data_IF_344939447324
#
_entry.id   IF_344939447324
#
_cell.length_a   1.000
_cell.length_b   1.000
_cell.length_c   1.000
_cell.angle_alpha   90.00
_cell.angle_beta   90.00
_cell.angle_gamma   90.00
#
_symmetry.space_group_name_H-M   'P 1'
#
loop_
_entity.id
_entity.type
_entity.pdbx_description
1 polymer ?
#
# COMPACT_ATOMS: atom_id res chain seq x y z
N UNK A 1 -20.99 46.00 -5.57
CA UNK A 1 -21.55 44.71 -6.04
C UNK A 1 -20.14 44.26 -6.12
N UNK A 2 -18.72 43.88 -5.56
CA UNK A 2 -17.70 43.11 -6.29
C UNK A 2 -18.03 41.87 -6.49
N UNK A 3 -18.13 41.33 -7.58
CA UNK A 3 -18.22 39.94 -8.52
C UNK A 3 -16.90 39.42 -7.85
N UNK A 4 -17.97 38.05 -6.92
CA UNK A 4 -16.27 37.19 -6.63
C UNK A 4 -16.08 36.17 -7.60
N UNK A 5 -14.37 36.59 -7.97
CA UNK A 5 -13.98 35.62 -9.18
C UNK A 5 -15.06 34.23 -9.32
N UNK A 6 -15.64 34.00 -10.34
CA UNK A 6 -16.21 32.84 -10.53
C UNK A 6 -14.79 31.75 -10.72
N UNK A 7 -15.10 30.80 -9.80
CA UNK A 7 -14.18 29.61 -9.33
C UNK A 7 -14.24 28.61 -11.09
N UNK A 8 -12.95 29.23 -11.60
CA UNK A 8 -12.71 28.70 -12.77
C UNK A 8 -12.93 27.00 -13.09
N UNK A 9 -13.98 26.64 -13.43
CA UNK A 9 -14.37 25.33 -13.61
C UNK A 9 -13.35 24.90 -14.65
N UNK A 10 -12.49 23.72 -14.08
CA UNK A 10 -11.72 23.78 -15.29
C UNK A 10 -12.25 22.78 -16.59
N UNK A 11 -11.84 23.52 -17.57
CA UNK A 11 -12.59 22.87 -18.87
C UNK A 11 -12.73 21.89 -18.60
N UNK A 12 -13.75 20.78 -18.61
CA UNK A 12 -13.52 19.48 -19.24
C UNK A 12 -12.85 18.83 -20.02
N UNK A 13 -13.30 19.36 -21.60
CA UNK A 13 -11.99 19.23 -22.88
C UNK A 13 -10.74 19.12 -22.43
N UNK A 14 -10.47 20.39 -21.75
CA UNK A 14 -8.88 20.23 -21.39
C UNK A 14 -8.20 19.33 -20.81
N UNK A 15 -9.10 18.92 -19.68
CA UNK A 15 -8.59 17.94 -18.58
C UNK A 15 -8.46 16.59 -19.63
N UNK A 16 -9.83 16.04 -20.02
CA UNK A 16 -9.63 15.17 -21.35
C UNK A 16 -8.19 14.73 -21.79
N UNK A 17 -8.02 16.25 -22.50
CA UNK A 17 -6.75 16.09 -23.13
C UNK A 17 -5.74 15.97 -22.91
N UNK A 18 -5.18 16.18 -21.10
CA UNK A 18 -4.30 16.52 -20.41
C UNK A 18 -4.13 14.73 -19.92
N UNK A 19 -5.30 14.20 -19.59
CA UNK A 19 -5.55 13.14 -19.06
C UNK A 19 -5.40 12.20 -20.58
N UNK A 20 -5.48 12.30 -21.19
CA UNK A 20 -5.24 11.29 -23.21
C UNK A 20 -3.79 11.44 -22.79
N UNK A 21 -3.14 12.43 -22.88
CA UNK A 21 -1.66 12.81 -22.93
C UNK A 21 -0.67 11.96 -21.50
N UNK A 22 -1.62 11.86 -20.80
CA UNK A 22 -0.75 11.36 -19.55
C UNK A 22 -1.18 10.03 -18.78
N UNK A 23 -2.43 9.35 -19.50
CA UNK A 23 -3.03 8.25 -18.98
C UNK A 23 -2.16 7.28 -19.62
N UNK A 24 -1.22 7.04 -20.96
CA UNK A 24 -0.40 5.96 -21.34
C UNK A 24 0.52 5.76 -20.57
N UNK A 25 1.40 7.17 -20.09
CA UNK A 25 2.74 7.43 -19.07
C UNK A 25 3.08 6.64 -17.52
N UNK A 26 1.53 7.13 -17.52
CA UNK A 26 0.87 6.61 -16.15
C UNK A 26 0.78 5.24 -16.21
N UNK A 27 0.40 4.43 -17.31
CA UNK A 27 -0.16 3.28 -17.15
C UNK A 27 1.30 2.32 -17.34
N UNK A 28 1.86 2.74 -18.24
CA UNK A 28 3.54 1.75 -18.52
C UNK A 28 4.60 2.26 -17.16
N UNK A 29 4.24 3.53 -16.36
CA UNK A 29 5.19 3.60 -15.10
C UNK A 29 4.13 2.63 -14.12
N UNK A 30 2.95 2.47 -14.34
CA UNK A 30 2.29 1.33 -12.96
C UNK A 30 2.87 0.35 -13.72
N UNK A 31 2.68 -0.11 -14.85
CA UNK A 31 2.92 -1.73 -15.13
C UNK A 31 4.86 -1.74 -14.88
N UNK A 32 5.80 -0.87 -15.45
CA UNK A 32 7.57 -0.88 -14.80
C UNK A 32 7.48 -0.61 -13.54
N UNK A 33 6.70 -0.09 -12.19
CA UNK A 33 6.58 0.13 -11.02
C UNK A 33 5.96 -1.94 -10.50
N UNK A 34 5.48 -2.57 -11.23
CA UNK A 34 5.09 -3.70 -10.33
C UNK A 34 6.29 -4.90 -10.74
N UNK A 35 6.21 -4.45 -12.04
CA UNK A 35 7.65 -4.97 -12.34
C UNK A 35 8.86 -5.05 -11.42
N UNK A 36 8.76 -3.82 -11.47
CA UNK A 36 10.09 -3.26 -10.33
C UNK A 36 9.61 -4.00 -8.98
N UNK A 37 8.80 -3.91 -8.49
CA UNK A 37 8.71 -3.96 -6.78
C UNK A 37 8.38 -5.47 -7.23
N UNK A 38 8.43 -6.22 -8.25
CA UNK A 38 7.95 -7.86 -8.28
C UNK A 38 9.63 -8.62 -7.81
N UNK A 39 10.72 -7.47 -8.73
CA UNK A 39 11.82 -7.91 -8.83
C UNK A 39 12.73 -7.79 -7.43
N UNK A 40 12.03 -6.32 -6.84
CA UNK A 40 12.46 -6.13 -5.33
C UNK A 40 12.52 -7.48 -4.33
N UNK A 41 11.09 -7.73 -4.24
CA UNK A 41 10.77 -8.45 -3.58
C UNK A 41 11.13 -10.10 -3.59
N UNK A 42 10.88 -10.38 -5.00
CA UNK A 42 11.36 -11.85 -5.31
C UNK A 42 13.34 -11.88 -4.97
N UNK A 43 14.35 -10.69 -5.71
CA UNK A 43 15.61 -10.87 -5.24
C UNK A 43 15.56 -10.97 -3.75
N UNK A 44 14.61 -10.14 -3.09
CA UNK A 44 15.60 -10.00 -1.53
C UNK A 44 15.17 -11.38 -0.81
N UNK A 45 13.79 -11.94 -1.42
CA UNK A 45 13.56 -13.27 -0.85
C UNK A 45 14.56 -14.34 -1.26
N UNK A 46 15.41 -14.18 -2.83
CA UNK A 46 16.47 -14.77 -2.99
C UNK A 46 17.72 -14.81 -2.37
N UNK A 47 18.02 -13.43 -2.02
CA UNK A 47 19.24 -13.02 -1.23
C UNK A 47 18.83 -13.81 0.19
N UNK A 48 17.47 -13.92 0.96
CA UNK A 48 17.42 -14.19 1.90
C UNK A 48 17.56 -15.56 2.33
N UNK A 49 17.21 -16.50 1.41
CA UNK A 49 17.23 -17.64 1.08
C UNK A 49 18.51 -18.59 1.63
N UNK A 50 19.44 -17.93 0.98
CA UNK A 50 20.52 -18.41 1.10
C UNK A 50 21.66 -17.78 2.16
N UNK A 51 21.27 -17.14 3.17
CA UNK A 51 21.80 -16.26 3.87
C UNK A 51 22.20 -16.80 5.53
N UNK A 52 23.42 -16.94 5.23
CA UNK A 52 24.01 -17.39 6.60
C UNK A 52 23.42 -17.67 7.58
N UNK A 53 23.07 -18.63 8.44
CA UNK A 53 22.34 -17.80 9.92
C UNK A 53 23.68 -18.51 11.05
N UNK A 54 23.46 -17.59 11.78
CA UNK A 54 24.30 -17.86 13.60
C UNK A 54 23.70 -18.28 14.16
N UNK A 55 23.92 -19.49 15.00
CA UNK A 55 23.23 -20.38 15.76
C UNK A 55 23.23 -19.44 17.13
N UNK A 56 22.33 -19.24 18.11
CA UNK A 56 22.19 -18.47 18.47
C UNK A 56 22.30 -19.22 20.34
N UNK A 57 22.84 -20.32 19.93
CA UNK A 57 23.51 -21.48 20.90
C UNK A 57 25.04 -21.10 20.75
N UNK A 58 25.76 -21.25 19.29
CA UNK A 58 27.23 -20.65 18.95
C UNK A 58 27.13 -19.06 20.13
N UNK A 59 26.72 -18.23 20.07
CA UNK A 59 26.44 -17.05 20.16
C UNK A 59 27.05 -16.93 22.13
N UNK A 60 25.83 -17.73 22.73
CA UNK A 60 25.74 -18.01 23.64
C UNK A 60 26.78 -18.62 24.69
N UNK A 61 27.24 -19.71 24.01
CA UNK A 61 28.92 -20.29 24.08
C UNK A 61 30.24 -19.47 24.05
N UNK A 62 29.91 -18.67 22.90
CA UNK A 62 31.14 -17.77 23.37
C UNK A 62 30.98 -16.68 24.32
N UNK A 63 29.65 -16.23 24.60
CA UNK A 63 29.74 -15.18 25.57
C UNK A 63 30.09 -15.76 26.61
N UNK A 64 29.84 -16.67 27.17
CA UNK A 64 30.29 -17.47 28.40
C UNK A 64 31.44 -17.54 28.35
N UNK A 65 32.59 -17.52 27.56
CA UNK A 65 33.95 -17.24 27.58
C UNK A 65 34.30 -16.25 28.16
N UNK A 66 35.67 -16.94 29.16
CA UNK A 66 36.26 -15.73 30.03
C UNK A 66 37.04 -14.90 29.00
N UNK A 67 37.07 -13.45 28.98
CA UNK A 67 37.81 -12.86 27.96
C UNK A 67 36.96 -11.72 27.63
N UNK A 68 37.97 -10.49 26.85
CA UNK A 68 36.90 -9.40 26.09
C UNK A 68 36.27 -9.83 25.43
N UNK A 69 35.15 -10.08 24.72
CA UNK A 69 34.66 -10.17 23.76
C UNK A 69 34.42 -9.48 22.49
N UNK A 70 35.17 -8.28 22.86
CA UNK A 70 35.27 -6.99 22.03
C UNK A 70 36.01 -7.66 20.56
N UNK A 71 36.96 -8.49 21.41
CA UNK A 71 38.43 -8.90 20.60
C UNK A 71 38.88 -10.20 19.49
N UNK A 72 36.85 -10.79 19.98
CA UNK A 72 36.77 -12.01 19.05
C UNK A 72 36.59 -11.83 18.04
N UNK A 73 36.57 -12.90 16.94
CA UNK A 73 36.39 -13.11 15.68
C UNK A 73 34.98 -12.82 15.49
N UNK A 74 34.17 -11.75 14.98
CA UNK A 74 33.00 -12.27 14.57
C UNK A 74 32.30 -12.88 14.00
N UNK A 75 31.14 -13.61 14.32
CA UNK A 75 30.03 -14.69 13.78
C UNK A 75 29.51 -14.05 12.53
N UNK A 76 29.37 -12.32 12.61
CA UNK A 76 29.06 -11.61 11.37
C UNK A 76 30.07 -11.77 10.37
N UNK A 77 31.04 -12.22 10.34
CA UNK A 77 31.99 -12.95 9.01
C UNK A 77 31.75 -13.56 7.69
N UNK A 78 30.71 -14.70 7.88
CA UNK A 78 30.16 -15.30 6.90
C UNK A 78 29.21 -14.54 6.26
N UNK A 79 28.51 -13.90 7.22
CA UNK A 79 27.88 -12.54 6.60
C UNK A 79 27.83 -11.94 5.67
N UNK A 80 29.22 -10.93 6.13
CA UNK A 80 29.50 -9.83 5.27
C UNK A 80 30.33 -10.40 4.02
N UNK A 81 31.11 -11.61 4.27
CA UNK A 81 31.54 -12.13 3.30
C UNK A 81 30.25 -12.35 1.93
N UNK A 82 29.45 -13.02 2.40
CA UNK A 82 28.28 -13.23 1.70
C UNK A 82 27.50 -12.32 0.30
N UNK A 83 27.28 -10.93 1.42
CA UNK A 83 27.24 -9.93 0.88
C UNK A 83 27.87 -9.22 -0.13
N UNK A 84 29.38 -9.43 0.26
CA UNK A 84 30.28 -8.66 -0.48
C UNK A 84 29.76 -9.26 -1.93
N UNK A 85 30.02 -11.06 -2.03
CA UNK A 85 29.68 -12.17 -2.94
C UNK A 85 28.70 -11.70 -3.83
N UNK A 86 27.40 -10.97 -3.43
CA UNK A 86 26.30 -10.88 -3.93
C UNK A 86 25.81 -9.11 -3.76
N UNK A 87 27.15 -8.68 -4.06
CA UNK A 87 27.20 -7.02 -4.24
C UNK A 87 26.26 -6.54 -5.55
N UNK A 88 26.15 -7.09 -6.71
CA UNK A 88 25.50 -7.32 -7.51
C UNK A 88 23.71 -6.90 -7.83
N UNK A 89 23.73 -8.66 -7.08
CA UNK A 89 22.12 -8.46 -6.40
C UNK A 89 21.05 -7.42 -5.36
N UNK A 90 22.06 -7.13 -4.49
CA UNK A 90 21.91 -6.05 -3.23
C UNK A 90 21.58 -4.63 -4.54
N UNK A 91 22.51 -4.28 -4.76
CA UNK A 91 22.49 -3.19 -6.25
C UNK A 91 21.33 -3.29 -7.16
N UNK A 92 21.08 -4.22 -7.75
CA UNK A 92 19.42 -5.04 -8.19
C UNK A 92 18.30 -4.76 -7.15
N UNK A 93 18.51 -5.46 -6.26
CA UNK A 93 16.97 -4.81 -5.13
C UNK A 93 16.84 -3.43 -5.00
N UNK A 94 18.05 -2.66 -4.75
CA UNK A 94 18.00 -1.54 -4.61
C UNK A 94 17.34 -0.66 -5.91
N UNK A 95 17.64 -1.08 -7.29
CA UNK A 95 17.61 -0.24 -8.22
C UNK A 95 15.92 -1.03 -8.38
N UNK A 96 15.61 -1.82 -8.28
CA UNK A 96 13.98 -2.32 -8.17
C UNK A 96 13.29 -2.09 -7.59
N UNK A 97 13.40 -1.75 -6.27
CA UNK A 97 12.70 -1.12 -5.31
C UNK A 97 12.31 -0.19 -5.88
N UNK A 98 13.68 1.00 -5.82
CA UNK A 98 13.40 2.60 -6.19
C UNK A 98 12.77 3.02 -7.52
N UNK A 99 12.71 2.16 -8.57
CA UNK A 99 11.80 1.63 -9.68
C UNK A 99 10.32 1.85 -9.63
N UNK A 100 10.45 0.55 -8.51
CA UNK A 100 8.93 0.11 -8.05
C UNK A 100 8.19 0.99 -7.44
N UNK A 101 8.65 1.87 -6.27
CA UNK A 101 8.06 3.23 -5.44
C UNK A 101 7.40 3.93 -5.91
N UNK A 102 8.75 4.43 -7.44
CA UNK A 102 8.47 5.74 -8.20
C UNK A 102 6.89 5.62 -9.06
N UNK A 103 7.30 3.95 -9.85
CA UNK A 103 6.25 3.96 -10.47
C UNK A 103 4.65 3.44 -9.53
N UNK A 104 4.36 3.76 -8.24
CA UNK A 104 3.27 3.98 -7.47
C UNK A 104 3.45 5.61 -7.14
N UNK A 105 4.39 5.89 -6.79
CA UNK A 105 4.48 7.49 -6.53
C UNK A 105 3.52 7.81 -7.91
N UNK A 106 4.24 7.91 -8.90
CA UNK A 106 3.49 8.55 -10.63
C UNK A 106 2.24 8.20 -10.34
N UNK A 107 2.18 6.65 -10.43
CA UNK A 107 0.61 6.22 -10.88
C UNK A 107 -0.38 6.76 -9.65
N UNK A 108 0.33 6.50 -8.60
CA UNK A 108 -1.29 7.21 -7.79
C UNK A 108 -1.29 8.83 -7.93
N UNK A 109 -0.24 9.26 -8.26
CA UNK A 109 -0.10 10.95 -8.18
C UNK A 109 -1.33 11.33 -10.09
N UNK A 110 -1.33 10.58 -10.62
CA UNK A 110 -2.17 11.22 -11.39
C UNK A 110 -3.38 10.10 -11.50
N UNK A 111 -3.55 9.58 -11.04
CA UNK A 111 -4.90 9.07 -10.04
C UNK A 111 -5.66 10.52 -9.34
N UNK A 112 -4.89 10.27 -8.24
CA UNK A 112 -5.24 11.78 -7.56
C UNK A 112 -5.64 12.95 -8.36
N UNK A 113 -4.71 13.41 -8.95
CA UNK A 113 -5.19 14.27 -9.90
C UNK A 113 -6.20 14.31 -11.27
N UNK A 114 -6.29 12.89 -11.27
CA UNK A 114 -7.76 12.55 -12.30
C UNK A 114 -8.95 12.87 -11.52
N UNK A 115 -8.85 11.91 -10.12
CA UNK A 115 -9.81 12.32 -9.01
C UNK A 115 -10.68 13.41 -8.59
N UNK A 116 -9.50 14.69 -8.61
CA UNK A 116 -9.71 16.11 -8.41
C UNK A 116 -10.73 16.60 -8.97
N UNK A 117 -10.44 16.35 -10.66
CA UNK A 117 -11.05 16.83 -11.46
C UNK A 117 -12.53 16.81 -11.48
N UNK A 118 -13.05 15.58 -11.02
CA UNK A 118 -14.06 15.13 -10.91
C UNK A 118 -15.06 15.23 -9.19
N UNK A 119 -14.21 15.74 -8.06
CA UNK A 119 -14.80 15.76 -6.88
C UNK A 119 -14.06 17.16 -6.58
N UNK A 120 -14.58 17.95 -6.25
CA UNK A 120 -14.42 19.52 -5.80
C UNK A 120 -13.67 19.39 -4.20
N UNK A 121 -14.69 18.85 -3.74
CA UNK A 121 -14.38 18.21 -2.41
C UNK A 121 -12.75 17.78 -2.12
N UNK A 122 -12.38 16.96 -3.20
CA UNK A 122 -10.65 16.49 -2.45
C UNK A 122 -9.98 17.41 -3.42
N UNK A 123 -9.13 17.64 -1.43
CA UNK A 123 -8.03 18.68 -1.40
C UNK A 123 -6.38 17.95 -2.14
N UNK A 124 -5.91 19.65 -2.81
CA UNK A 124 -4.61 19.65 -3.32
C UNK A 124 -3.69 18.81 -2.71
N UNK A 125 -3.55 18.98 -1.58
CA UNK A 125 -2.62 18.13 -0.61
C UNK A 125 -2.62 16.58 -0.65
N UNK A 126 -4.05 15.77 -0.59
CA UNK A 126 -4.01 14.66 -1.05
C UNK A 126 -3.33 13.91 -2.28
N UNK A 127 -3.24 14.68 -3.25
CA UNK A 127 -2.49 14.14 -4.45
C UNK A 127 -1.11 14.23 -4.22
N UNK A 128 -0.25 15.12 -3.44
CA UNK A 128 0.88 14.95 -3.05
C UNK A 128 1.57 13.93 -1.90
N UNK A 129 0.52 13.31 -1.01
CA UNK A 129 1.09 12.77 -0.10
C UNK A 129 1.69 11.35 -0.42
N UNK A 130 0.66 10.56 -1.43
CA UNK A 130 1.27 9.07 -2.30
C UNK A 130 2.60 9.46 -2.95
N UNK A 131 2.78 10.76 -3.48
CA UNK A 131 4.10 11.23 -4.26
C UNK A 131 4.99 11.21 -3.46
N UNK A 132 5.42 11.99 -2.71
CA UNK A 132 6.13 12.32 -1.72
C UNK A 132 6.37 11.23 -1.19
N UNK A 133 5.51 10.45 -0.27
CA UNK A 133 5.24 8.85 0.29
C UNK A 133 6.30 8.11 -0.57
N UNK A 134 5.87 7.46 -2.02
CA UNK A 134 6.35 7.05 -2.38
C UNK A 134 8.19 7.00 -2.83
N UNK A 135 8.42 8.73 -3.40
CA UNK A 135 9.37 8.53 -3.83
C UNK A 135 10.63 8.78 -2.12
N UNK A 136 10.00 9.16 -1.31
CA UNK A 136 10.83 8.70 0.27
C UNK A 136 11.22 7.50 0.09
N UNK A 137 10.03 6.91 0.46
CA UNK A 137 10.18 5.52 0.20
C UNK A 137 11.14 4.74 -1.10
N UNK A 138 11.35 5.20 -1.87
CA UNK A 138 12.07 4.77 -3.10
C UNK A 138 13.40 5.21 -2.82
N UNK A 139 13.79 6.31 -2.14
CA UNK A 139 15.01 6.95 -1.59
C UNK A 139 15.78 6.14 -0.65
N UNK A 140 14.56 5.71 0.13
CA UNK A 140 15.23 5.04 1.43
C UNK A 140 15.75 3.85 1.51
N UNK A 141 15.34 2.78 0.44
CA UNK A 141 15.60 2.03 -0.46
C UNK A 141 16.60 1.80 -0.98
N UNK A 142 17.08 2.82 -1.80
CA UNK A 142 18.17 2.49 -2.09
C UNK A 142 19.56 3.07 -1.22
N UNK A 143 19.52 4.28 -0.25
CA UNK A 143 20.27 4.26 1.04
C UNK A 143 20.72 3.15 1.52
N UNK A 144 19.60 2.63 1.85
CA UNK A 144 19.38 1.34 2.86
C UNK A 144 20.21 0.11 1.92
N UNK A 145 20.48 0.48 0.37
CA UNK A 145 21.05 -0.63 0.17
C UNK A 145 22.58 -0.07 -0.19
N UNK A 146 22.64 1.00 -0.36
CA UNK A 146 24.15 1.66 -0.56
C UNK A 146 25.00 1.81 0.91
N UNK A 147 23.88 2.09 2.06
CA UNK A 147 24.57 2.11 3.05
C UNK A 147 25.16 0.47 3.99
N UNK A 148 24.90 -0.51 3.20
CA UNK A 148 24.74 -2.00 3.99
C UNK A 148 26.12 -2.16 3.06
N UNK A 149 26.13 -1.78 1.77
CA UNK A 149 27.70 -2.30 1.15
C UNK A 149 28.82 -1.19 1.74
N UNK A 150 28.50 0.00 1.92
CA UNK A 150 29.58 0.98 2.53
C UNK A 150 29.69 -0.33 4.14
N UNK A 151 28.68 -0.09 4.95
CA UNK A 151 29.22 -1.12 5.98
C UNK A 151 29.92 -2.60 5.68
N UNK A 152 29.44 -3.17 4.65
CA UNK A 152 30.19 -4.47 4.53
C UNK A 152 31.51 -4.20 3.92
N UNK A 153 32.23 -3.07 3.08
CA UNK A 153 33.61 -2.65 2.96
C UNK A 153 34.22 -2.49 4.11
N UNK A 154 33.94 -1.48 4.84
CA UNK A 154 34.46 -0.94 6.17
C UNK A 154 34.81 -2.01 7.11
N UNK A 155 33.62 -3.21 7.29
CA UNK A 155 33.98 -4.26 8.42
C UNK A 155 34.94 -5.56 7.92
N UNK A 156 34.63 -5.68 6.06
CA UNK A 156 35.93 -6.78 5.69
C UNK A 156 37.10 -6.50 5.87
N UNK A 157 37.37 -4.41 5.82
CA UNK A 157 38.69 -3.95 5.25
C UNK A 157 39.21 -4.42 6.87
N UNK A 158 38.38 -4.29 8.26
CA UNK A 158 38.99 -3.95 9.43
C UNK A 158 39.55 -5.11 9.95
N UNK A 159 39.62 -5.40 11.43
CA UNK A 159 40.31 -6.43 12.04
C UNK A 159 39.25 -7.64 12.10
N UNK A 160 37.67 -7.29 11.75
CA UNK A 160 36.96 -8.30 11.55
C UNK A 160 36.25 -9.18 12.85
N UNK A 161 36.66 -8.24 13.82
CA UNK A 161 35.96 -8.71 15.33
C UNK A 161 34.96 -8.21 15.90
N UNK A 162 34.12 -8.82 16.48
CA UNK A 162 33.23 -8.14 17.52
C UNK A 162 32.97 -6.45 17.60
N UNK A 163 33.70 -5.57 17.80
CA UNK A 163 34.11 -4.40 18.15
C UNK A 163 33.89 -4.06 16.97
N UNK A 164 35.08 -4.45 15.56
CA UNK A 164 34.73 -4.03 14.18
C UNK A 164 33.54 -4.02 14.04
N UNK A 165 32.95 -5.34 14.18
CA UNK A 165 31.29 -5.09 13.32
C UNK A 165 30.12 -4.17 14.30
N UNK A 166 30.65 -3.95 15.66
CA UNK A 166 29.71 -2.73 16.11
C UNK A 166 29.97 -1.27 15.59
N UNK A 167 31.39 -0.77 15.44
CA UNK A 167 31.79 0.06 14.94
C UNK A 167 31.56 0.53 14.13
N UNK A 168 31.49 -0.12 12.79
CA UNK A 168 31.07 -0.04 11.34
C UNK A 168 29.88 0.86 11.37
N UNK A 169 30.11 1.95 10.40
CA UNK A 169 29.23 3.05 10.02
C UNK A 169 27.84 2.85 9.80
N UNK A 170 26.67 2.42 10.56
CA UNK A 170 25.21 2.41 10.38
C UNK A 170 24.47 3.59 10.35
N UNK A 171 24.68 5.02 10.36
CA UNK A 171 23.92 6.06 10.23
C UNK A 171 23.00 6.00 8.91
N UNK A 172 24.31 5.76 8.16
CA UNK A 172 23.23 5.50 6.67
C UNK A 172 21.37 4.95 6.59
N UNK A 173 21.93 3.72 7.31
CA UNK A 173 20.90 2.67 7.26
C UNK A 173 19.97 2.81 8.19
N UNK A 174 20.25 3.67 9.39
CA UNK A 174 19.26 4.02 10.02
C UNK A 174 18.86 5.37 9.95
N UNK A 175 19.19 5.92 9.54
CA UNK A 175 18.35 7.02 8.59
C UNK A 175 17.34 6.65 7.37
N UNK A 176 17.93 5.82 6.50
CA UNK A 176 16.65 4.96 5.57
C UNK A 176 16.17 4.36 5.95
N UNK A 177 16.33 3.65 7.70
CA UNK A 177 15.11 2.79 8.12
C UNK A 177 14.04 3.94 8.98
N UNK A 178 14.31 5.07 9.15
CA UNK A 178 13.44 6.52 9.42
C UNK A 178 12.53 6.55 8.23
N UNK A 179 13.02 6.86 7.61
CA UNK A 179 12.94 6.85 5.74
C UNK A 179 11.55 6.64 5.19
N UNK A 180 12.17 5.20 5.34
CA UNK A 180 11.29 4.35 5.12
C UNK A 180 9.71 3.79 5.76
N UNK A 181 10.09 4.15 6.80
CA UNK A 181 8.61 4.22 7.72
C UNK A 181 8.11 5.35 7.66
N UNK A 182 8.00 6.44 7.29
CA UNK A 182 7.62 7.28 7.26
C UNK A 182 7.26 7.73 5.44
N UNK A 183 7.92 7.25 4.69
CA UNK A 183 7.36 6.98 3.70
C UNK A 183 6.36 6.09 3.53
N UNK A 184 6.18 5.24 4.00
CA UNK A 184 5.31 3.81 4.05
C UNK A 184 3.85 4.41 4.33
N UNK A 185 3.92 5.27 5.89
CA UNK A 185 2.69 5.92 6.03
C UNK A 185 2.16 6.67 5.64
N UNK A 186 3.01 7.84 5.28
CA UNK A 186 2.68 8.88 3.98
C UNK A 186 1.82 7.79 2.60
N UNK A 187 2.57 6.97 1.81
CA UNK A 187 2.09 6.56 0.45
C UNK A 187 1.11 5.81 1.13
N UNK A 188 0.60 4.71 2.00
CA UNK A 188 -0.03 3.48 2.70
C UNK A 188 -1.75 4.97 2.65
N UNK A 189 -1.36 5.76 3.44
CA UNK A 189 -2.89 6.45 3.60
C UNK A 189 -2.77 7.47 2.23
N UNK A 190 -2.20 8.10 1.19
CA UNK A 190 -2.03 8.43 0.14
C UNK A 190 -3.11 7.92 -0.69
N UNK A 191 -2.23 6.48 -0.86
CA UNK A 191 -3.11 5.32 -1.71
C UNK A 191 -4.48 5.05 -1.08
N UNK A 192 -4.99 4.87 0.14
CA UNK A 192 -6.23 4.74 0.91
C UNK A 192 -6.86 5.77 0.14
N UNK A 193 -6.64 6.86 0.55
CA UNK A 193 -7.31 8.21 0.17
C UNK A 193 -7.50 8.21 -1.25
N UNK A 194 -6.81 8.36 -2.12
CA UNK A 194 -6.94 8.11 -3.85
C UNK A 194 -7.83 6.97 -4.34
N UNK A 195 -7.91 5.77 -3.49
CA UNK A 195 -8.23 4.38 -4.17
C UNK A 195 -10.34 4.47 -3.84
N UNK A 196 -9.72 5.36 -2.47
CA UNK A 196 -11.49 5.45 -2.36
C UNK A 196 -11.86 6.39 -2.39
N UNK A 197 -11.48 7.71 -3.12
CA UNK A 197 -12.12 8.95 -3.55
C UNK A 197 -12.13 8.79 -5.62
N UNK A 198 -10.99 7.90 -5.90
CA UNK A 198 -10.80 7.59 -7.15
C UNK A 198 -12.44 6.19 -7.86
N UNK A 199 -12.55 5.55 -6.76
CA UNK A 199 -13.78 4.45 -7.18
C UNK A 199 -15.09 5.37 -6.48
N UNK A 200 -15.07 6.42 -5.78
CA UNK A 200 -16.75 7.34 -5.90
C UNK A 200 -16.76 7.67 -7.45
N UNK A 201 -15.29 8.01 -8.26
CA UNK A 201 -16.04 9.18 -9.19
C UNK A 201 -16.16 7.84 -10.31
N UNK A 202 -15.91 6.69 -10.40
CA UNK A 202 -15.71 5.92 -11.16
C UNK A 202 -14.97 5.60 -12.44
N UNK A 203 -13.91 6.05 -12.15
CA UNK A 203 -12.42 6.13 -12.61
C UNK A 203 -11.32 4.90 -11.67
N UNK A 204 -11.83 4.01 -11.01
CA UNK A 204 -11.86 2.85 -10.57
C UNK A 204 -13.19 1.85 -10.72
N UNK A 205 -12.60 0.74 -10.59
CA UNK A 205 -13.83 -0.42 -10.96
C UNK A 205 -14.25 -0.38 -9.05
N UNK A 206 -15.37 -1.14 -8.65
CA UNK A 206 -14.82 -1.44 -7.02
C UNK A 206 -14.40 -2.11 -6.49
N UNK A 207 -13.40 -3.47 -7.24
CA UNK A 207 -13.32 -4.15 -6.94
C UNK A 207 -11.62 -3.86 -6.73
N UNK A 208 -11.19 -2.85 -7.92
CA UNK A 208 -9.67 -2.32 -7.95
C UNK A 208 -9.36 -1.08 -7.20
N UNK A 209 -10.75 -0.65 -7.04
CA UNK A 209 -11.12 0.47 -5.50
C UNK A 209 -10.48 -0.09 -4.22
N UNK A 210 -11.46 -1.56 -3.64
CA UNK A 210 -11.14 -2.11 -2.76
C UNK A 210 -9.51 -2.86 -2.47
N UNK A 211 -9.40 -3.44 -3.67
CA UNK A 211 -7.89 -3.73 -3.29
C UNK A 211 -7.07 -2.98 -3.24
N UNK A 212 -7.37 -1.39 -3.60
CA UNK A 212 -6.00 -0.27 -3.63
C UNK A 212 -6.27 0.01 -1.99
N UNK A 213 -7.50 0.29 -1.51
CA UNK A 213 -7.68 0.83 -0.15
C UNK A 213 -6.95 -0.56 0.63
N UNK A 214 -6.95 -2.03 0.47
CA UNK A 214 -6.46 -2.58 1.12
C UNK A 214 -4.61 -3.10 0.98
N UNK A 215 -4.46 -2.89 -0.05
CA UNK A 215 -3.18 -2.22 -0.53
C UNK A 215 -2.22 -1.47 0.31
N UNK A 216 -3.02 -0.92 0.25
CA UNK A 216 -2.65 0.69 1.86
C UNK A 216 -2.48 0.34 2.75
N UNK A 217 -3.48 -0.31 3.31
CA UNK A 217 -3.39 -1.02 4.88
C UNK A 217 -2.89 -1.59 5.05
N UNK A 218 -2.48 -2.81 3.95
CA UNK A 218 -1.39 -3.73 4.33
C UNK A 218 -0.03 -3.36 4.54
N UNK A 219 0.22 -2.46 3.86
CA UNK A 219 1.44 -1.46 3.89
C UNK A 219 1.78 -1.55 5.05
N UNK A 220 0.60 -1.14 6.25
CA UNK A 220 1.29 -0.70 7.66
C UNK A 220 1.04 -2.24 8.43
N UNK A 221 -0.17 -2.66 8.27
CA UNK A 221 -0.90 -4.02 9.39
C UNK A 221 -0.06 -5.19 9.13
N UNK A 222 -0.18 -5.60 7.47
CA UNK A 222 0.42 -6.69 7.54
C UNK A 222 1.41 -7.17 5.79
N UNK A 223 2.85 -6.39 5.50
CA UNK A 223 3.01 -6.49 4.57
C UNK A 223 2.67 -7.18 3.17
N UNK A 224 1.76 -7.36 2.63
CA UNK A 224 1.85 -8.77 1.41
C UNK A 224 1.98 -7.63 0.26
N UNK A 225 3.40 -7.92 -0.31
CA UNK A 225 3.58 -6.74 -1.24
C UNK A 225 2.33 -7.06 -2.78
N UNK A 226 2.31 -8.76 -2.88
CA UNK A 226 1.62 -9.18 -3.97
C UNK A 226 0.31 -8.66 -3.88
N UNK A 227 -0.05 -8.22 -3.15
CA UNK A 227 -1.57 -7.47 -3.67
C UNK A 227 -1.94 -6.15 -4.43
N UNK A 228 -0.71 -5.11 -3.84
CA UNK A 228 -0.24 -3.96 -4.55
C UNK A 228 0.75 -4.54 -5.58
N UNK A 229 1.53 -5.43 -5.86
CA UNK A 229 1.66 -5.48 -7.06
C UNK A 229 0.59 -5.86 -7.94
N UNK A 230 -0.26 -6.50 -8.15
CA UNK A 230 -1.19 -6.99 -8.72
C UNK A 230 -1.88 -6.10 -8.99
N UNK A 231 -2.07 -5.18 -7.83
CA UNK A 231 -3.39 -3.44 -7.65
C UNK A 231 -2.87 -2.52 -8.82
N UNK A 232 -1.13 -2.43 -8.83
CA UNK A 232 -0.75 -1.94 -9.85
C UNK A 232 -0.75 -2.23 -11.48
N UNK A 233 0.13 -3.45 -11.33
CA UNK A 233 -0.48 -4.22 -12.50
C UNK A 233 -1.30 -3.82 -13.32
N UNK A 234 -2.86 -4.54 -12.89
CA UNK A 234 -3.95 -4.50 -12.94
C UNK A 234 -4.46 -2.58 -12.95
N UNK A 235 -4.33 -1.83 -12.60
CA UNK A 235 -4.45 -0.37 -12.61
C UNK A 235 -3.78 0.41 -13.84
N UNK A 236 -2.05 -0.26 -14.19
CA UNK A 236 -1.64 -0.03 -15.08
C UNK A 236 -2.17 -0.97 -16.28
N UNK A 237 -2.84 -1.55 -16.78
CA UNK A 237 -3.62 -2.12 -17.70
C UNK A 237 -5.02 -1.14 -17.88
N UNK A 238 -6.17 -0.94 -16.63
CA UNK A 238 -6.49 -0.27 -16.78
C UNK A 238 -6.44 1.34 -17.48
N UNK A 239 -5.43 2.05 -17.02
CA UNK A 239 -4.34 3.15 -17.67
C UNK A 239 -4.25 3.03 -18.74
N UNK A 240 -4.07 1.62 -19.64
CA UNK A 240 -4.09 1.78 -20.92
C UNK A 240 -4.85 1.43 -21.81
N UNK A 241 -6.13 1.44 -21.38
CA UNK A 241 -7.01 1.23 -21.99
C UNK A 241 -7.60 -0.06 -22.40
N UNK A 242 -6.76 -0.99 -21.56
CA UNK A 242 -6.54 -2.69 -21.98
C UNK A 242 -7.46 -3.48 -20.70
N UNK A 243 -8.12 -3.16 -20.36
CA UNK A 243 -8.48 -3.50 -19.18
C UNK A 243 -9.77 -4.79 -19.82
N UNK A 244 -10.20 -5.57 -19.58
CA UNK A 244 -11.69 -6.42 -19.72
C UNK A 244 -12.89 -5.75 -19.64
N UNK A 245 -13.68 -5.34 -20.81
CA UNK A 245 -14.63 -4.33 -20.62
C UNK A 245 -14.51 -3.18 -21.17
N UNK A 246 -13.24 -2.77 -21.31
CA UNK A 246 -13.08 -1.60 -21.90
C UNK A 246 -12.81 -0.40 -21.18
N UNK A 247 -12.58 0.89 -21.51
CA UNK A 247 -12.79 1.85 -20.44
C UNK A 247 -14.08 2.41 -19.45
N UNK A 248 -13.29 2.39 -18.89
CA UNK A 248 -14.72 2.61 -17.58
C UNK A 248 -15.07 4.29 -17.88
N UNK A 249 -16.70 4.70 -17.97
CA UNK A 249 -17.17 5.34 -18.02
C UNK A 249 -16.91 6.62 -17.79
N UNK A 250 -15.83 6.86 -16.53
CA UNK A 250 -15.56 8.78 -15.91
C UNK A 250 -14.28 8.72 -16.91
N UNK A 251 -13.82 7.78 -18.00
CA UNK A 251 -12.45 8.27 -18.75
C UNK A 251 -12.94 8.19 -20.37
N UNK A 252 -14.32 8.21 -20.19
CA UNK A 252 -14.68 8.61 -21.79
C UNK A 252 -15.53 9.59 -21.52
N UNK A 253 -15.93 10.06 -20.44
CA UNK A 253 -17.00 11.79 -20.16
C UNK A 253 -16.17 12.77 -19.89
N UNK A 254 -15.22 12.34 -18.47
CA UNK A 254 -14.55 12.90 -18.15
C UNK A 254 -15.19 13.74 -16.68
N UNK A 255 -16.56 13.66 -16.61
CA UNK A 255 -16.98 13.31 -15.28
C UNK A 255 -17.44 12.44 -14.62
N UNK A 256 -17.89 13.30 -13.25
CA UNK A 256 -18.01 11.52 -12.03
C UNK A 256 -19.38 10.57 -12.18
N UNK A 257 -18.86 9.77 -12.44
CA UNK A 257 -19.76 8.67 -12.82
C UNK A 257 -19.76 8.04 -11.76
N UNK A 258 -20.50 7.95 -10.48
CA UNK A 258 -20.51 6.96 -9.66
C UNK A 258 -21.09 6.00 -9.61
N UNK A 259 -20.49 5.06 -9.23
CA UNK A 259 -21.11 3.44 -9.58
C UNK A 259 -22.38 3.56 -8.72
N UNK A 260 -23.42 2.56 -9.17
CA UNK A 260 -24.82 2.45 -8.87
C UNK A 260 -25.13 1.52 -7.38
N UNK A 261 -25.66 2.88 -6.50
CA UNK A 261 -25.47 2.54 -5.14
C UNK A 261 -26.31 1.49 -5.23
N UNK A 262 -26.43 -0.12 -4.75
CA UNK A 262 -27.56 -1.11 -4.50
C UNK A 262 -29.01 0.21 -4.19
N UNK A 263 -29.73 -0.30 -4.89
CA UNK A 263 -30.95 0.05 -4.66
C UNK A 263 -31.18 -0.11 -3.06
N UNK A 264 -31.78 0.62 -2.13
CA UNK A 264 -31.98 -0.32 -0.73
C UNK A 264 -32.90 -1.35 -0.95
N UNK A 265 -33.32 -2.62 -0.58
CA UNK A 265 -34.36 -3.63 -0.65
C UNK A 265 -35.86 -2.46 -0.12
N UNK A 266 -36.63 -2.32 -1.37
CA UNK A 266 -38.13 -1.58 -0.81
C UNK A 266 -38.24 -2.50 1.05
N UNK A 267 -38.22 -1.26 1.74
CA UNK A 267 -38.94 -2.03 3.08
C UNK A 267 -39.63 -2.63 2.99
N UNK A 268 -39.37 -4.65 3.43
CA UNK A 268 -40.23 -5.06 3.27
C UNK A 268 -41.43 -4.96 3.76
N UNK A 269 -42.15 -4.52 3.39
CA UNK A 269 -43.92 -4.48 3.91
C UNK A 269 -44.30 -5.93 4.59
N UNK A 270 -44.00 -5.73 6.24
CA UNK A 270 -44.69 -6.95 6.82
C UNK A 270 -46.37 -7.15 6.19
N UNK A 271 -45.90 -7.93 5.64
CA UNK A 271 -46.92 -8.51 4.87
C UNK A 271 -47.35 -9.92 6.03
N UNK A 272 -48.42 -9.17 6.72
CA UNK A 272 -48.76 -9.89 8.01
C UNK A 272 -48.57 -9.79 9.23
N UNK A 273 -48.88 -8.14 9.36
CA UNK A 273 -49.29 -7.72 10.51
C UNK A 273 -50.83 -7.94 10.26
N UNK A 274 -51.70 -9.32 11.10
CA UNK A 274 -53.21 -9.44 10.89
C UNK A 274 -53.99 -7.91 11.40
N UNK A 275 -54.62 -7.26 10.12
CA UNK A 275 -55.30 -6.36 11.21
C UNK A 275 -56.29 -6.45 12.20
N UNK A 276 -55.64 -5.46 13.33
CA UNK A 276 -56.78 -5.59 14.63
C UNK A 276 -57.88 -5.17 14.63
N UNK A 277 -58.82 -6.01 15.03
CA UNK A 277 -59.99 -6.71 14.49
C UNK A 277 -60.92 -5.81 15.89
N UNK A 278 -61.65 -4.51 15.78
CA UNK A 278 -61.97 -3.90 16.72
C UNK A 278 -62.42 -4.75 17.94
N UNK A 279 -62.21 -4.27 19.04
CA UNK A 279 -62.77 -5.02 20.42
C UNK A 279 -64.30 -5.08 20.27
N UNK A 280 -64.71 -5.67 20.02
CA UNK A 280 -66.51 -5.67 20.87
C UNK A 280 -66.71 -5.54 21.98
N UNK A 281 -67.73 -4.45 22.44
CA UNK A 281 -68.07 -4.29 23.72
C UNK A 281 -68.11 -5.52 25.26
N UNK A 282 -67.43 -4.86 26.06
CA UNK A 282 -67.39 -5.74 27.52
C UNK A 282 -68.60 -6.32 27.70
N UNK A 283 -67.92 -8.11 28.31
CA UNK A 283 -68.71 -8.77 29.22
C UNK A 283 -68.28 -9.67 30.17
N UNK A 284 -68.18 -10.07 31.08
CA UNK A 284 -67.76 -10.43 32.17
C UNK A 284 -66.76 -11.53 32.14
N UNK A 285 -65.74 -12.08 32.66
CA UNK A 285 -65.11 -13.12 32.63
C UNK A 285 -65.78 -14.31 33.65
N UNK A 286 -65.32 -15.39 32.98
CA UNK A 286 -65.52 -16.79 33.75
C UNK A 286 -64.26 -17.53 34.11
N UNK A 287 -64.36 -17.68 35.60
CA UNK A 287 -63.27 -18.30 36.25
C UNK A 287 -62.14 -19.33 35.76
N UNK A 288 -60.88 -19.27 36.10
CA UNK A 288 -59.82 -20.02 36.23
C UNK A 288 -60.44 -21.77 36.49
N UNK A 289 -59.82 -22.82 35.85
CA UNK A 289 -60.09 -24.00 36.63
C UNK A 289 -58.90 -25.06 36.40
N UNK A 290 -58.75 -25.58 37.01
CA UNK A 290 -57.22 -26.13 37.49
C UNK A 290 -56.54 -27.64 36.48
N UNK A 291 -55.62 -27.15 36.35
CA UNK A 291 -55.17 -28.46 35.67
C UNK A 291 -54.88 -29.76 36.68
N UNK A 292 -55.53 -30.65 36.07
CA UNK A 292 -54.67 -32.06 36.79
C UNK A 292 -53.67 -32.82 35.96
N UNK A 293 -52.54 -32.91 36.44
CA UNK A 293 -51.27 -33.76 36.98
C UNK A 293 -52.11 -35.44 36.22
N UNK A 294 -51.36 -36.02 35.67
CA UNK A 294 -51.26 -37.64 35.31
C UNK A 294 -49.65 -37.75 34.74
N UNK A 295 -49.29 -39.14 35.98
CA UNK A 295 -48.21 -39.73 36.21
C UNK A 295 -47.47 -40.08 34.46
#
# INVERSE_FOLDING_TARGET
MTAEPEPAIANPEQQLAWEKRHRQRAGIAALVGALGLLAFYVLQQVLQRDMPKVSGLETLVRAAKPGDVGALPSLQNAFFEYLDTKTVLVILIGLGGFIGWLGVAWCVGFLGVATRSRLPVFRRFIIYVPIVGGVVLGISVLMSQLGSLQVVSEYLDSNRTVQAATDADNGLIVYARLLYQLGTLLLAVGLVLVALNAMRVGLLTRMLGYIGIASGAMMVLFPLPIVQIFWLGALGFVLLGRWPGGDLPAWATGDAVPWPTPERPPPRQRRGAPAATPAAESGPAPARRKRKKRN
#
